data_IF_092689598952
#
_entry.id   IF_092689598952
#
_cell.length_a   1.000
_cell.length_b   1.000
_cell.length_c   1.000
_cell.angle_alpha   90.00
_cell.angle_beta   90.00
_cell.angle_gamma   90.00
#
_symmetry.space_group_name_H-M   'P 1'
#
loop_
_entity.id
_entity.type
_entity.pdbx_description
1 polymer ?
2 non-polymer ?
3 non-polymer ?
4 water ?
#
# COMPACT_ATOMS: atom_id res chain seq x y z
N UNK A 4 11.73 2.57 28.99
CA UNK A 4 12.04 2.55 27.50
C UNK A 4 10.93 3.26 26.72
N UNK A 5 11.22 4.39 26.03
CA UNK A 5 10.18 5.22 25.43
C UNK A 5 9.54 4.48 24.24
N UNK A 6 8.25 4.75 23.97
CA UNK A 6 7.60 4.21 22.75
C UNK A 6 8.01 5.04 21.55
N UNK A 7 8.21 4.42 20.37
CA UNK A 7 8.70 5.17 19.23
C UNK A 7 7.63 6.05 18.62
N UNK A 8 8.08 7.14 18.00
CA UNK A 8 7.24 8.12 17.25
C UNK A 8 7.28 7.77 15.76
N UNK A 9 8.30 7.02 15.35
CA UNK A 9 8.56 6.67 13.93
C UNK A 9 9.33 5.33 13.86
N UNK A 10 8.99 4.51 12.88
CA UNK A 10 9.65 3.22 12.61
C UNK A 10 10.07 3.20 11.16
N UNK A 11 11.00 2.33 10.86
CA UNK A 11 11.34 2.10 9.44
C UNK A 11 10.83 0.71 9.06
N UNK A 12 10.32 0.69 7.83
CA UNK A 12 9.66 -0.50 7.23
C UNK A 12 10.39 -0.80 5.92
N UNK A 13 10.82 -2.02 5.75
CA UNK A 13 11.34 -2.59 4.51
C UNK A 13 10.19 -3.30 3.80
N UNK A 14 10.06 -3.01 2.53
CA UNK A 14 9.14 -3.71 1.61
C UNK A 14 10.00 -4.36 0.55
N UNK A 15 9.86 -5.67 0.34
CA UNK A 15 10.50 -6.33 -0.80
C UNK A 15 9.46 -7.01 -1.67
N UNK A 16 9.65 -6.96 -2.96
CA UNK A 16 8.85 -7.75 -3.89
C UNK A 16 9.80 -8.45 -4.84
N UNK A 17 9.57 -9.74 -5.02
CA UNK A 17 10.40 -10.55 -5.94
C UNK A 17 9.57 -11.65 -6.57
N UNK A 18 9.50 -11.64 -7.87
CA UNK A 18 8.94 -12.76 -8.65
C UNK A 18 10.16 -13.68 -8.88
N UNK A 19 10.12 -14.82 -8.23
CA UNK A 19 11.29 -15.74 -8.17
C UNK A 19 11.34 -16.65 -9.40
N UNK A 20 10.34 -16.64 -10.29
CA UNK A 20 10.45 -17.40 -11.53
C UNK A 20 10.51 -18.89 -11.27
N UNK A 21 9.91 -19.35 -10.18
CA UNK A 21 9.78 -20.78 -9.83
C UNK A 21 11.17 -21.42 -9.70
N UNK A 22 12.17 -20.64 -9.30
CA UNK A 22 13.54 -21.15 -9.08
C UNK A 22 13.94 -20.85 -7.66
N UNK A 23 14.72 -21.73 -7.02
CA UNK A 23 15.25 -21.42 -5.71
C UNK A 23 16.18 -20.21 -5.77
N UNK A 24 16.27 -19.48 -4.67
CA UNK A 24 17.12 -18.30 -4.63
C UNK A 24 18.59 -18.70 -4.59
N UNK A 25 19.51 -17.78 -4.86
CA UNK A 25 20.92 -18.05 -4.70
C UNK A 25 21.26 -18.04 -3.20
N UNK A 26 22.52 -18.40 -2.88
CA UNK A 26 22.89 -18.60 -1.45
C UNK A 26 22.88 -17.26 -0.69
N UNK A 27 23.16 -16.16 -1.38
CA UNK A 27 23.21 -14.85 -0.72
C UNK A 27 22.20 -13.89 -1.37
N UNK A 28 21.32 -13.34 -0.54
CA UNK A 28 20.31 -12.37 -1.03
C UNK A 28 20.39 -11.13 -0.14
N UNK A 29 21.44 -10.95 0.66
CA UNK A 29 21.52 -9.79 1.58
C UNK A 29 21.44 -8.41 0.90
N UNK A 30 21.86 -8.30 -0.36
CA UNK A 30 21.81 -7.00 -1.10
C UNK A 30 20.36 -6.50 -1.15
N UNK A 31 19.40 -7.42 -1.20
CA UNK A 31 17.97 -7.06 -1.24
C UNK A 31 17.61 -6.29 0.04
N UNK A 32 17.90 -6.85 1.20
CA UNK A 32 17.49 -6.29 2.49
C UNK A 32 18.34 -5.07 2.84
N UNK A 33 19.48 -4.90 2.20
CA UNK A 33 20.33 -3.72 2.39
C UNK A 33 20.01 -2.62 1.39
N UNK A 34 19.01 -2.78 0.50
CA UNK A 34 18.66 -1.73 -0.47
C UNK A 34 19.89 -1.32 -1.28
N UNK A 35 20.62 -2.30 -1.82
CA UNK A 35 21.81 -2.11 -2.67
C UNK A 35 21.50 -2.53 -4.11
N UNK A 36 21.99 -1.76 -5.08
CA UNK A 36 21.89 -2.10 -6.49
C UNK A 36 21.68 -0.84 -7.24
N UNK A 37 20.60 -0.81 -8.02
CA UNK A 37 20.25 0.35 -8.86
C UNK A 37 19.12 1.14 -8.18
N UNK A 38 18.98 2.41 -8.55
CA UNK A 38 17.89 3.25 -8.12
C UNK A 38 18.28 4.09 -6.95
N UNK A 39 17.31 4.34 -6.07
CA UNK A 39 17.48 5.12 -4.82
C UNK A 39 17.87 4.14 -3.73
N UNK A 40 19.18 4.06 -3.45
CA UNK A 40 19.78 3.04 -2.60
C UNK A 40 20.09 3.61 -1.20
N UNK A 41 20.23 2.69 -0.29
CA UNK A 41 20.48 2.99 1.14
C UNK A 41 21.98 3.19 1.37
N UNK A 42 22.27 4.18 2.20
CA UNK A 42 23.66 4.54 2.55
C UNK A 42 24.33 3.36 3.27
N UNK A 43 25.59 3.14 2.89
CA UNK A 43 26.44 2.07 3.50
C UNK A 43 26.51 2.21 5.02
N UNK A 44 26.47 3.42 5.52
CA UNK A 44 26.63 3.70 6.97
C UNK A 44 25.45 3.13 7.76
N UNK A 45 24.33 2.77 7.09
CA UNK A 45 23.15 2.20 7.74
C UNK A 45 23.14 0.67 7.69
N UNK A 46 24.13 0.01 7.10
CA UNK A 46 23.98 -1.42 6.78
C UNK A 46 23.72 -2.26 8.02
N UNK A 47 24.27 -1.88 9.19
CA UNK A 47 24.08 -2.74 10.38
C UNK A 47 22.80 -2.39 11.12
N UNK A 48 22.10 -1.31 10.74
CA UNK A 48 20.92 -0.80 11.48
C UNK A 48 19.72 -1.58 10.99
N UNK A 49 19.05 -2.36 11.84
CA UNK A 49 17.91 -3.13 11.37
C UNK A 49 16.75 -2.19 11.15
N UNK A 50 15.93 -2.50 10.13
CA UNK A 50 14.59 -1.93 10.04
C UNK A 50 13.74 -2.51 11.16
N UNK A 51 12.68 -1.82 11.51
CA UNK A 51 11.77 -2.27 12.57
C UNK A 51 10.94 -3.44 12.08
N UNK A 52 10.48 -3.38 10.85
CA UNK A 52 9.55 -4.37 10.24
C UNK A 52 10.09 -4.65 8.84
N UNK A 53 10.18 -5.92 8.46
CA UNK A 53 10.48 -6.35 7.08
C UNK A 53 9.27 -7.08 6.52
N UNK A 54 8.79 -6.66 5.36
CA UNK A 54 7.64 -7.28 4.67
C UNK A 54 8.12 -7.76 3.35
N UNK A 55 8.00 -9.07 3.12
CA UNK A 55 8.65 -9.74 1.95
C UNK A 55 7.56 -10.40 1.10
N UNK A 56 7.30 -9.84 -0.08
CA UNK A 56 6.29 -10.39 -1.01
C UNK A 56 7.04 -11.13 -2.07
N UNK A 57 6.63 -12.37 -2.33
CA UNK A 57 7.15 -13.16 -3.46
C UNK A 57 5.99 -13.60 -4.35
N UNK A 58 6.35 -13.83 -5.57
CA UNK A 58 5.45 -14.40 -6.59
C UNK A 58 6.23 -15.50 -7.30
N UNK A 59 5.53 -16.49 -7.85
CA UNK A 59 6.20 -17.65 -8.46
C UNK A 59 7.22 -18.25 -7.49
N UNK A 60 6.86 -18.31 -6.20
CA UNK A 60 7.74 -18.78 -5.12
C UNK A 60 7.66 -20.31 -5.04
N UNK A 61 8.76 -21.00 -5.31
CA UNK A 61 8.75 -22.49 -5.33
C UNK A 61 8.99 -23.12 -3.96
N UNK A 62 9.29 -22.33 -2.95
CA UNK A 62 9.77 -22.82 -1.65
C UNK A 62 8.59 -23.08 -0.74
N UNK A 63 8.77 -23.98 0.22
CA UNK A 63 7.79 -24.11 1.30
C UNK A 63 7.92 -22.86 2.19
N UNK A 64 6.91 -22.61 3.01
CA UNK A 64 6.96 -21.50 3.98
C UNK A 64 8.19 -21.73 4.86
N UNK A 65 8.41 -22.98 5.30
CA UNK A 65 9.54 -23.24 6.21
C UNK A 65 10.86 -22.89 5.52
N UNK A 66 11.04 -23.35 4.30
CA UNK A 66 12.29 -23.14 3.57
C UNK A 66 12.55 -21.62 3.41
N UNK A 67 11.52 -20.87 3.09
CA UNK A 67 11.73 -19.42 2.83
C UNK A 67 11.96 -18.69 4.14
N UNK A 68 11.22 -19.00 5.22
CA UNK A 68 11.44 -18.40 6.54
C UNK A 68 12.87 -18.62 7.01
N UNK A 69 13.37 -19.83 6.83
CA UNK A 69 14.79 -20.20 7.12
C UNK A 69 15.70 -19.16 6.47
N UNK A 70 15.57 -19.00 5.16
CA UNK A 70 16.47 -18.17 4.35
C UNK A 70 16.34 -16.72 4.80
N UNK A 71 15.12 -16.26 4.99
CA UNK A 71 14.92 -14.85 5.34
C UNK A 71 15.53 -14.59 6.71
N UNK A 72 15.15 -15.36 7.70
CA UNK A 72 15.64 -15.07 9.05
C UNK A 72 17.17 -15.15 9.14
N UNK A 73 17.80 -16.15 8.51
CA UNK A 73 19.28 -16.29 8.46
C UNK A 73 19.87 -15.02 7.84
N UNK A 74 19.33 -14.59 6.69
CA UNK A 74 19.82 -13.41 5.94
C UNK A 74 19.79 -12.18 6.85
N UNK A 75 18.69 -11.94 7.57
CA UNK A 75 18.60 -10.77 8.46
C UNK A 75 19.56 -10.95 9.63
N UNK A 76 19.66 -12.15 10.17
CA UNK A 76 20.56 -12.34 11.33
C UNK A 76 22.01 -12.08 10.90
N UNK A 77 22.39 -12.49 9.70
CA UNK A 77 23.76 -12.25 9.20
C UNK A 77 24.00 -10.74 9.08
N UNK A 78 23.03 -10.01 8.58
CA UNK A 78 23.17 -8.54 8.34
C UNK A 78 23.26 -7.83 9.68
N UNK A 79 22.37 -8.15 10.62
CA UNK A 79 22.06 -7.26 11.76
C UNK A 79 22.50 -7.86 13.10
N UNK A 80 22.76 -9.14 13.13
CA UNK A 80 22.95 -9.95 14.37
C UNK A 80 21.70 -9.92 15.26
N UNK A 81 20.52 -9.67 14.68
CA UNK A 81 19.21 -9.72 15.37
C UNK A 81 18.45 -10.91 14.86
N UNK A 82 17.86 -11.66 15.78
CA UNK A 82 16.94 -12.76 15.43
C UNK A 82 15.53 -12.19 15.37
N UNK A 83 14.99 -12.08 14.15
CA UNK A 83 13.68 -11.47 13.93
C UNK A 83 12.58 -12.46 14.30
N UNK A 84 11.48 -11.92 14.75
CA UNK A 84 10.30 -12.71 15.08
C UNK A 84 9.33 -12.71 13.91
N UNK A 85 8.68 -13.83 13.68
CA UNK A 85 7.72 -13.94 12.59
C UNK A 85 6.39 -13.41 13.04
N UNK A 86 5.93 -12.30 12.46
CA UNK A 86 4.60 -11.72 12.75
C UNK A 86 3.54 -12.52 12.03
N UNK A 87 3.75 -12.78 10.75
CA UNK A 87 2.75 -13.46 9.93
C UNK A 87 3.38 -14.00 8.68
N UNK A 88 2.80 -15.07 8.16
CA UNK A 88 3.14 -15.62 6.83
C UNK A 88 1.84 -16.10 6.21
N UNK A 89 1.63 -15.80 4.95
CA UNK A 89 0.40 -16.27 4.26
C UNK A 89 0.72 -16.51 2.80
N UNK A 90 0.29 -17.63 2.27
CA UNK A 90 0.57 -18.06 0.90
C UNK A 90 -0.73 -18.39 0.20
N UNK A 91 -0.89 -17.90 -1.02
CA UNK A 91 -1.96 -18.32 -1.97
C UNK A 91 -1.20 -18.84 -3.17
N UNK A 92 -1.36 -20.11 -3.49
CA UNK A 92 -0.66 -20.75 -4.61
C UNK A 92 0.83 -20.47 -4.44
N UNK A 93 1.41 -19.69 -5.34
CA UNK A 93 2.86 -19.37 -5.29
C UNK A 93 3.09 -17.89 -4.98
N UNK A 94 2.09 -17.23 -4.38
CA UNK A 94 2.12 -15.81 -3.97
C UNK A 94 2.20 -15.78 -2.45
N UNK A 95 3.22 -15.13 -1.90
CA UNK A 95 3.47 -15.24 -0.45
C UNK A 95 3.82 -13.90 0.16
N UNK A 96 3.41 -13.72 1.37
CA UNK A 96 3.82 -12.55 2.16
C UNK A 96 4.37 -13.03 3.50
N UNK A 97 5.51 -12.50 3.90
CA UNK A 97 6.14 -12.74 5.24
C UNK A 97 6.34 -11.40 5.91
N UNK A 98 5.95 -11.29 7.17
CA UNK A 98 6.22 -10.09 7.98
C UNK A 98 7.07 -10.53 9.15
N UNK A 99 8.23 -9.89 9.26
CA UNK A 99 9.20 -10.10 10.34
C UNK A 99 9.38 -8.80 11.10
N UNK A 100 9.59 -8.90 12.41
CA UNK A 100 9.77 -7.67 13.24
C UNK A 100 10.86 -7.89 14.26
N UNK A 101 11.52 -6.80 14.66
CA UNK A 101 12.47 -6.79 15.80
C UNK A 101 11.81 -7.49 16.98
N UNK A 102 12.57 -8.27 17.79
CA UNK A 102 11.98 -8.87 18.98
C UNK A 102 11.40 -7.87 19.98
N UNK A 103 11.95 -6.68 20.07
CA UNK A 103 11.45 -5.65 21.02
C UNK A 103 10.02 -5.22 20.65
N UNK A 104 9.57 -5.48 19.40
CA UNK A 104 8.23 -5.04 18.93
C UNK A 104 7.16 -6.08 19.18
N UNK A 105 7.54 -7.25 19.70
CA UNK A 105 6.56 -8.32 19.86
C UNK A 105 5.31 -7.86 20.67
N UNK A 106 5.52 -7.10 21.74
CA UNK A 106 4.39 -6.68 22.61
C UNK A 106 3.72 -5.42 22.05
N UNK A 107 4.32 -4.76 21.04
CA UNK A 107 3.72 -3.54 20.41
C UNK A 107 2.78 -3.95 19.26
N UNK A 108 2.86 -5.20 18.86
CA UNK A 108 2.13 -5.69 17.66
C UNK A 108 0.95 -6.53 18.11
N UNK A 109 -0.22 -6.27 17.58
CA UNK A 109 -1.40 -7.04 17.94
C UNK A 109 -2.37 -7.06 16.77
N UNK A 110 -3.50 -7.72 16.91
CA UNK A 110 -4.59 -7.72 15.92
C UNK A 110 -4.02 -8.12 14.56
N UNK A 111 -3.29 -9.22 14.50
CA UNK A 111 -2.66 -9.68 13.26
C UNK A 111 -3.74 -10.37 12.45
N UNK A 112 -3.92 -9.92 11.21
CA UNK A 112 -4.88 -10.49 10.24
C UNK A 112 -4.14 -10.90 8.97
N UNK A 113 -4.64 -11.95 8.33
CA UNK A 113 -4.17 -12.39 7.00
C UNK A 113 -5.36 -12.67 6.13
N UNK A 114 -5.22 -12.49 4.84
CA UNK A 114 -6.28 -12.85 3.88
C UNK A 114 -5.67 -13.01 2.50
N UNK A 115 -6.46 -13.53 1.60
CA UNK A 115 -6.07 -13.62 0.17
C UNK A 115 -7.30 -13.39 -0.67
N UNK A 116 -7.05 -13.01 -1.89
CA UNK A 116 -8.10 -12.89 -2.92
C UNK A 116 -7.58 -13.58 -4.17
N UNK A 117 -8.38 -14.44 -4.76
CA UNK A 117 -8.14 -15.09 -6.06
C UNK A 117 -8.79 -14.27 -7.14
N UNK A 118 -8.07 -13.79 -8.15
CA UNK A 118 -8.70 -12.97 -9.21
C UNK A 118 -9.19 -13.83 -10.39
N UNK A 119 -10.07 -13.28 -11.24
CA UNK A 119 -10.46 -13.96 -12.50
C UNK A 119 -11.57 -14.99 -12.28
N UNK A 120 -11.97 -15.66 -13.36
CA UNK A 120 -13.12 -16.63 -13.40
C UNK A 120 -12.76 -17.74 -14.40
N UNK A 121 -12.89 -19.01 -13.99
CA UNK A 121 -12.72 -20.24 -14.83
C UNK A 121 -11.27 -20.30 -15.37
N UNK A 122 -11.08 -20.14 -16.70
CA UNK A 122 -9.78 -19.92 -17.40
C UNK A 122 -8.80 -19.12 -16.51
N UNK A 123 -9.24 -17.93 -16.08
CA UNK A 123 -8.41 -16.83 -15.49
C UNK A 123 -8.36 -16.95 -13.96
N UNK A 124 -9.10 -17.91 -13.35
CA UNK A 124 -8.96 -18.26 -11.91
C UNK A 124 -8.01 -19.46 -11.81
N UNK A 125 -6.91 -19.31 -11.09
CA UNK A 125 -6.04 -20.46 -10.78
C UNK A 125 -4.62 -20.10 -10.43
N UNK A 126 -4.14 -18.90 -10.82
CA UNK A 126 -2.81 -18.57 -10.24
C UNK A 126 -2.53 -17.11 -9.85
N UNK A 127 -3.38 -16.17 -10.25
CA UNK A 127 -3.19 -14.71 -9.96
C UNK A 127 -4.05 -14.33 -8.75
N UNK A 128 -3.63 -13.30 -8.02
CA UNK A 128 -4.40 -12.77 -6.92
C UNK A 128 -3.51 -12.05 -5.96
N UNK A 129 -3.89 -12.06 -4.70
CA UNK A 129 -3.15 -11.30 -3.72
C UNK A 129 -3.21 -11.94 -2.35
N UNK A 130 -2.18 -11.69 -1.55
CA UNK A 130 -2.19 -12.02 -0.11
C UNK A 130 -1.95 -10.73 0.65
N UNK A 131 -2.42 -10.67 1.88
CA UNK A 131 -2.16 -9.48 2.69
C UNK A 131 -2.10 -9.79 4.15
N UNK A 132 -1.52 -8.85 4.87
CA UNK A 132 -1.34 -8.91 6.32
C UNK A 132 -1.70 -7.53 6.86
N UNK A 133 -2.38 -7.46 7.99
CA UNK A 133 -2.51 -6.21 8.75
C UNK A 133 -2.26 -6.46 10.23
N UNK A 134 -1.90 -5.40 10.92
CA UNK A 134 -1.78 -5.48 12.39
C UNK A 134 -1.76 -4.05 12.90
N UNK A 135 -1.89 -3.97 14.22
CA UNK A 135 -1.66 -2.71 14.94
C UNK A 135 -0.22 -2.71 15.41
N UNK A 136 0.44 -1.57 15.30
CA UNK A 136 1.72 -1.29 15.96
C UNK A 136 1.39 -0.15 16.92
N UNK A 137 1.33 -0.46 18.19
CA UNK A 137 0.83 0.50 19.22
C UNK A 137 -0.47 1.14 18.69
N UNK A 138 -0.53 2.45 18.50
CA UNK A 138 -1.77 3.11 18.14
C UNK A 138 -1.96 3.23 16.64
N UNK A 139 -1.10 2.59 15.84
CA UNK A 139 -1.07 2.78 14.37
C UNK A 139 -1.43 1.49 13.68
N UNK A 140 -2.36 1.57 12.72
CA UNK A 140 -2.76 0.39 11.92
C UNK A 140 -1.89 0.37 10.64
N UNK A 141 -1.43 -0.81 10.31
CA UNK A 141 -0.54 -1.05 9.14
C UNK A 141 -1.16 -2.16 8.30
N UNK A 142 -1.23 -1.96 6.99
CA UNK A 142 -1.71 -2.96 6.04
C UNK A 142 -0.68 -3.19 4.96
N UNK A 143 -0.61 -4.41 4.46
CA UNK A 143 0.39 -4.79 3.46
C UNK A 143 -0.27 -5.72 2.48
N UNK A 144 -0.15 -5.44 1.20
CA UNK A 144 -0.77 -6.27 0.14
C UNK A 144 0.33 -6.66 -0.83
N UNK A 145 0.49 -7.96 -1.12
CA UNK A 145 1.35 -8.47 -2.20
C UNK A 145 0.42 -9.04 -3.25
N UNK A 146 0.42 -8.46 -4.42
CA UNK A 146 -0.45 -8.94 -5.53
C UNK A 146 0.42 -9.37 -6.71
N UNK A 147 0.01 -10.44 -7.35
CA UNK A 147 0.52 -10.91 -8.66
C UNK A 147 -0.65 -10.70 -9.62
N UNK A 148 -0.60 -9.67 -10.43
CA UNK A 148 -1.71 -9.34 -11.35
C UNK A 148 -1.50 -10.02 -12.71
N UNK A 149 -2.53 -9.99 -13.53
CA UNK A 149 -2.59 -10.62 -14.85
C UNK A 149 -1.40 -10.17 -15.66
N UNK A 150 -0.76 -11.09 -16.39
CA UNK A 150 0.38 -10.80 -17.26
C UNK A 150 -0.05 -10.42 -18.66
N UNK A 151 0.91 -9.87 -19.40
CA UNK A 151 0.73 -9.61 -20.82
C UNK A 151 0.55 -8.16 -21.11
N UNK A 152 1.25 -7.69 -22.12
CA UNK A 152 1.23 -6.25 -22.45
C UNK A 152 -0.17 -5.76 -22.82
N UNK A 153 -1.01 -6.66 -23.35
CA UNK A 153 -2.33 -6.32 -23.93
C UNK A 153 -3.40 -6.22 -22.82
N UNK A 154 -3.05 -6.60 -21.58
CA UNK A 154 -4.06 -6.82 -20.53
C UNK A 154 -4.02 -5.79 -19.39
N UNK A 155 -3.74 -4.55 -19.69
CA UNK A 155 -3.72 -3.55 -18.61
C UNK A 155 -5.12 -3.40 -17.98
N UNK A 156 -6.20 -3.48 -18.77
CA UNK A 156 -7.55 -3.35 -18.21
C UNK A 156 -7.84 -4.49 -17.23
N UNK A 157 -7.45 -5.72 -17.56
CA UNK A 157 -7.59 -6.88 -16.63
C UNK A 157 -6.83 -6.57 -15.34
N UNK A 158 -5.60 -6.06 -15.45
CA UNK A 158 -4.85 -5.75 -14.23
C UNK A 158 -5.65 -4.73 -13.38
N UNK A 159 -6.24 -3.73 -14.02
CA UNK A 159 -7.01 -2.70 -13.27
C UNK A 159 -8.20 -3.36 -12.57
N UNK A 160 -8.79 -4.31 -13.28
CA UNK A 160 -9.93 -5.07 -12.70
C UNK A 160 -9.45 -5.96 -11.56
N UNK A 161 -8.27 -6.57 -11.69
CA UNK A 161 -7.72 -7.40 -10.60
C UNK A 161 -7.52 -6.49 -9.36
N UNK A 162 -6.96 -5.29 -9.56
CA UNK A 162 -6.74 -4.32 -8.47
C UNK A 162 -8.07 -4.05 -7.74
N UNK A 163 -9.13 -3.79 -8.50
CA UNK A 163 -10.42 -3.43 -7.85
C UNK A 163 -10.96 -4.65 -7.09
N UNK A 164 -10.87 -5.84 -7.68
CA UNK A 164 -11.31 -7.03 -6.94
C UNK A 164 -10.55 -7.22 -5.65
N UNK A 165 -9.23 -7.06 -5.68
CA UNK A 165 -8.41 -7.22 -4.47
C UNK A 165 -8.83 -6.19 -3.41
N UNK A 166 -8.94 -4.95 -3.87
CA UNK A 166 -9.30 -3.77 -3.05
C UNK A 166 -10.63 -4.07 -2.34
N UNK A 167 -11.59 -4.63 -3.07
CA UNK A 167 -12.96 -4.86 -2.56
C UNK A 167 -12.99 -6.01 -1.58
N UNK A 168 -12.30 -7.07 -1.88
CA UNK A 168 -12.57 -8.38 -1.23
C UNK A 168 -11.51 -8.81 -0.24
N UNK A 169 -10.37 -8.12 -0.16
CA UNK A 169 -9.39 -8.53 0.82
C UNK A 169 -9.87 -8.04 2.19
N UNK A 170 -10.02 -8.95 3.14
CA UNK A 170 -10.63 -8.69 4.45
C UNK A 170 -9.53 -8.57 5.48
N UNK A 171 -9.02 -7.37 5.65
CA UNK A 171 -7.96 -7.08 6.63
C UNK A 171 -8.44 -5.96 7.53
N UNK A 172 -7.76 -5.76 8.64
CA UNK A 172 -8.01 -4.65 9.54
C UNK A 172 -9.28 -4.82 10.31
N UNK A 173 -9.80 -3.72 10.83
CA UNK A 173 -10.91 -3.74 11.83
C UNK A 173 -12.24 -4.00 11.13
N UNK A 174 -12.84 -5.17 11.32
CA UNK A 174 -14.12 -5.55 10.67
C UNK A 174 -15.25 -4.59 11.07
N UNK A 175 -15.11 -3.87 12.21
CA UNK A 175 -16.16 -2.87 12.58
C UNK A 175 -16.19 -1.70 11.58
N UNK A 176 -15.13 -1.53 10.77
CA UNK A 176 -15.09 -0.45 9.76
C UNK A 176 -15.81 -0.92 8.52
N UNK A 177 -17.07 -1.35 8.70
CA UNK A 177 -17.78 -2.13 7.67
C UNK A 177 -17.98 -1.37 6.37
N UNK A 178 -18.13 -0.03 6.30
CA UNK A 178 -18.29 0.63 5.01
C UNK A 178 -16.99 0.80 4.25
N UNK A 179 -15.87 0.48 4.87
CA UNK A 179 -14.53 0.85 4.37
C UNK A 179 -13.80 -0.36 3.83
N UNK A 180 -13.24 -0.20 2.65
CA UNK A 180 -12.30 -1.18 2.08
C UNK A 180 -10.88 -0.97 2.63
N UNK A 181 -9.95 -1.83 2.18
CA UNK A 181 -8.56 -1.70 2.70
C UNK A 181 -7.96 -0.35 2.38
N UNK A 182 -8.44 0.37 1.38
CA UNK A 182 -7.82 1.69 1.05
C UNK A 182 -8.18 2.76 2.09
N UNK A 183 -9.00 2.46 3.09
CA UNK A 183 -9.32 3.38 4.18
C UNK A 183 -9.06 2.79 5.56
N UNK A 184 -8.71 1.52 5.68
CA UNK A 184 -8.69 0.91 7.02
C UNK A 184 -7.39 1.16 7.79
N UNK A 185 -6.32 1.64 7.14
CA UNK A 185 -4.99 1.66 7.75
C UNK A 185 -4.41 3.06 7.77
N UNK A 186 -3.67 3.36 8.82
CA UNK A 186 -2.85 4.58 8.89
C UNK A 186 -1.90 4.58 7.69
N UNK A 187 -1.27 3.45 7.46
CA UNK A 187 -0.35 3.27 6.32
C UNK A 187 -0.69 1.96 5.61
N UNK A 188 -0.87 2.02 4.31
CA UNK A 188 -1.15 0.83 3.50
C UNK A 188 -0.05 0.74 2.44
N UNK A 189 0.64 -0.39 2.34
CA UNK A 189 1.67 -0.62 1.33
C UNK A 189 1.14 -1.68 0.39
N UNK A 190 1.17 -1.42 -0.90
CA UNK A 190 0.68 -2.36 -1.90
C UNK A 190 1.81 -2.57 -2.90
N UNK A 191 2.22 -3.80 -3.09
CA UNK A 191 3.43 -4.13 -3.86
C UNK A 191 3.16 -5.45 -4.55
N UNK A 192 4.08 -5.82 -5.42
CA UNK A 192 4.00 -7.12 -6.06
C UNK A 192 4.52 -7.07 -7.49
N UNK A 193 4.31 -8.20 -8.17
CA UNK A 193 4.43 -8.24 -9.64
C UNK A 193 3.10 -7.76 -10.21
N UNK A 194 2.99 -6.45 -10.30
CA UNK A 194 1.79 -5.81 -10.84
C UNK A 194 1.67 -5.98 -12.35
N UNK A 195 2.77 -6.30 -13.02
CA UNK A 195 2.73 -6.80 -14.41
C UNK A 195 2.38 -5.74 -15.43
N UNK A 196 2.37 -4.46 -15.07
CA UNK A 196 2.21 -3.39 -16.06
C UNK A 196 3.50 -3.28 -16.88
N UNK A 197 3.35 -2.99 -18.17
CA UNK A 197 4.43 -3.01 -19.15
C UNK A 197 4.71 -1.64 -19.71
N UNK A 198 5.87 -1.57 -20.36
CA UNK A 198 6.23 -0.39 -21.16
C UNK A 198 5.60 -0.62 -22.53
N UNK A 199 4.59 0.19 -22.86
CA UNK A 199 3.74 -0.02 -24.05
C UNK A 199 4.33 0.75 -25.23
N UNK A 200 5.36 0.17 -25.86
CA UNK A 200 6.01 0.68 -27.07
C UNK A 200 5.90 -0.44 -28.09
N UNK A 201 6.05 -0.13 -29.40
CA UNK A 201 5.95 -1.18 -30.41
C UNK A 201 7.04 -2.22 -30.23
N UNK A 202 6.73 -3.48 -30.53
CA UNK A 202 7.62 -4.64 -30.26
C UNK A 202 8.91 -4.55 -31.10
N UNK A 203 8.86 -3.87 -32.24
CA UNK A 203 10.05 -3.67 -33.13
C UNK A 203 10.93 -2.51 -32.61
N UNK A 204 10.51 -1.82 -31.55
CA UNK A 204 11.41 -0.92 -30.78
C UNK A 204 12.18 -1.65 -29.67
N UNK A 205 12.16 -2.98 -29.59
CA UNK A 205 12.82 -3.73 -28.50
C UNK A 205 14.28 -3.34 -28.37
N UNK A 206 15.04 -3.31 -29.47
CA UNK A 206 16.50 -3.11 -29.34
C UNK A 206 16.72 -1.65 -28.98
N UNK A 207 15.88 -0.74 -29.46
CA UNK A 207 15.98 0.69 -29.07
C UNK A 207 15.77 0.81 -27.57
N UNK A 208 14.77 0.10 -27.04
CA UNK A 208 14.51 0.15 -25.57
C UNK A 208 15.71 -0.36 -24.78
N UNK A 209 16.30 -1.45 -25.25
CA UNK A 209 17.49 -2.02 -24.61
C UNK A 209 18.62 -1.01 -24.59
N UNK A 210 18.82 -0.30 -25.69
CA UNK A 210 19.95 0.67 -25.77
C UNK A 210 19.66 1.86 -24.83
N UNK A 211 18.40 2.29 -24.69
CA UNK A 211 18.05 3.34 -23.71
C UNK A 211 18.37 2.86 -22.27
N UNK A 212 18.08 1.60 -21.98
CA UNK A 212 18.36 1.05 -20.64
C UNK A 212 19.87 1.01 -20.38
N UNK A 213 20.65 0.63 -21.35
CA UNK A 213 22.12 0.59 -21.21
C UNK A 213 22.68 1.99 -20.96
N UNK A 214 22.05 3.03 -21.49
CA UNK A 214 22.45 4.43 -21.29
C UNK A 214 21.85 5.01 -20.03
N UNK A 215 21.11 4.20 -19.27
CA UNK A 215 20.39 4.69 -18.06
C UNK A 215 19.50 5.89 -18.37
N UNK A 216 18.82 5.86 -19.51
CA UNK A 216 17.94 6.94 -19.99
C UNK A 216 16.55 6.37 -19.95
N UNK A 217 15.90 6.52 -18.79
CA UNK A 217 14.59 5.86 -18.57
C UNK A 217 13.42 6.76 -18.91
N UNK A 218 13.60 8.05 -19.20
CA UNK A 218 12.46 9.00 -19.29
C UNK A 218 11.49 8.60 -20.40
N UNK A 219 11.98 8.25 -21.58
CA UNK A 219 11.09 7.97 -22.72
C UNK A 219 10.50 6.56 -22.52
N UNK A 220 11.03 5.77 -21.59
CA UNK A 220 10.40 4.48 -21.29
C UNK A 220 9.30 4.68 -20.24
N UNK A 221 9.60 5.41 -19.16
CA UNK A 221 8.62 5.64 -18.07
C UNK A 221 7.39 6.37 -18.59
N UNK A 222 7.54 7.23 -19.62
CA UNK A 222 6.36 7.95 -20.18
C UNK A 222 5.42 6.96 -20.87
N UNK A 223 5.82 5.70 -21.11
CA UNK A 223 4.96 4.66 -21.70
C UNK A 223 4.66 3.53 -20.71
N UNK A 224 5.11 3.67 -19.46
CA UNK A 224 4.81 2.64 -18.45
C UNK A 224 3.31 2.68 -18.17
N UNK A 225 2.69 1.50 -18.32
CA UNK A 225 1.22 1.45 -18.21
C UNK A 225 0.75 1.77 -16.80
N UNK A 226 1.50 1.45 -15.76
CA UNK A 226 1.03 1.75 -14.40
C UNK A 226 0.98 3.29 -14.20
N UNK A 227 2.04 3.98 -14.58
CA UNK A 227 2.06 5.47 -14.49
C UNK A 227 0.96 6.07 -15.38
N UNK A 228 0.76 5.57 -16.60
CA UNK A 228 -0.25 6.20 -17.47
C UNK A 228 -1.64 5.88 -16.97
N UNK A 229 -1.92 4.65 -16.55
CA UNK A 229 -3.24 4.33 -16.01
C UNK A 229 -3.52 5.11 -14.73
N UNK A 230 -2.51 5.29 -13.88
CA UNK A 230 -2.64 6.07 -12.63
C UNK A 230 -2.93 7.53 -12.98
N UNK A 231 -2.30 8.07 -14.03
CA UNK A 231 -2.47 9.50 -14.39
C UNK A 231 -3.90 9.71 -14.89
N UNK A 232 -4.50 8.71 -15.54
CA UNK A 232 -5.87 8.78 -16.07
C UNK A 232 -6.90 8.30 -15.02
N UNK A 233 -6.47 8.06 -13.79
CA UNK A 233 -7.32 7.68 -12.64
C UNK A 233 -8.05 6.38 -12.96
N UNK A 234 -7.38 5.44 -13.61
CA UNK A 234 -7.97 4.10 -13.94
C UNK A 234 -7.63 3.09 -12.86
N UNK A 235 -6.62 3.36 -12.02
CA UNK A 235 -6.14 2.36 -11.04
C UNK A 235 -5.32 3.08 -9.99
N UNK A 236 -5.26 2.55 -8.78
CA UNK A 236 -4.42 3.04 -7.70
C UNK A 236 -4.69 4.53 -7.43
N UNK A 237 -5.94 4.92 -7.48
CA UNK A 237 -6.32 6.31 -7.16
C UNK A 237 -5.91 6.57 -5.72
N UNK A 238 -5.25 7.69 -5.51
CA UNK A 238 -4.84 8.19 -4.17
C UNK A 238 -3.69 7.42 -3.56
N UNK A 239 -3.01 6.57 -4.34
CA UNK A 239 -1.72 5.97 -3.94
C UNK A 239 -0.56 6.75 -4.48
N UNK A 240 0.59 6.62 -3.82
CA UNK A 240 1.87 7.25 -4.25
C UNK A 240 2.87 6.17 -4.65
N UNK A 241 3.81 6.54 -5.52
CA UNK A 241 4.97 5.70 -5.85
C UNK A 241 6.15 6.65 -5.92
N UNK A 242 7.29 6.20 -5.39
CA UNK A 242 8.58 6.95 -5.49
C UNK A 242 9.04 6.93 -6.97
N UNK A 243 9.73 7.97 -7.39
CA UNK A 243 10.28 8.03 -8.74
C UNK A 243 11.12 6.80 -8.98
N UNK A 244 10.96 6.22 -10.17
CA UNK A 244 11.73 5.08 -10.62
C UNK A 244 13.04 5.51 -11.25
N UNK A 245 14.15 5.06 -10.70
CA UNK A 245 15.51 5.45 -11.19
C UNK A 245 16.36 4.21 -11.38
N UNK A 246 15.75 3.04 -11.51
CA UNK A 246 16.42 1.74 -11.73
C UNK A 246 15.92 1.21 -13.08
N UNK A 247 16.70 0.33 -13.67
CA UNK A 247 16.33 -0.31 -14.94
C UNK A 247 15.10 -1.17 -14.76
N UNK A 248 14.36 -1.39 -15.84
CA UNK A 248 13.30 -2.41 -15.87
C UNK A 248 13.75 -3.72 -15.23
N UNK A 249 12.87 -4.30 -14.41
CA UNK A 249 13.21 -5.47 -13.60
C UNK A 249 12.81 -6.77 -14.30
N UNK A 250 12.28 -6.70 -15.51
CA UNK A 250 11.76 -7.88 -16.25
C UNK A 250 11.96 -7.54 -17.72
N UNK A 251 12.18 -8.51 -18.63
CA UNK A 251 12.41 -9.92 -18.41
C UNK A 251 13.87 -10.25 -18.72
N UNK A 252 14.61 -10.72 -17.76
CA UNK A 252 16.07 -11.05 -17.89
C UNK A 252 16.26 -12.51 -18.27
N UNK A 253 17.30 -12.75 -19.04
CA UNK A 253 17.91 -14.11 -19.05
C UNK A 253 18.38 -14.42 -17.64
N UNK A 254 18.12 -15.64 -17.18
CA UNK A 254 18.61 -16.08 -15.86
C UNK A 254 20.14 -16.21 -15.82
N UNK A 255 20.73 -15.99 -14.67
CA UNK A 255 22.16 -16.24 -14.30
C UNK A 255 23.06 -15.09 -14.78
N UNK A 256 22.52 -14.08 -15.43
CA UNK A 256 23.24 -12.83 -15.72
C UNK A 256 22.25 -11.69 -15.49
N UNK A 257 22.65 -10.43 -15.53
CA UNK A 257 21.68 -9.32 -15.76
C UNK A 257 22.07 -8.59 -17.03
N UNK A 258 22.88 -9.22 -17.88
CA UNK A 258 23.42 -8.48 -19.04
C UNK A 258 22.44 -8.53 -20.22
N UNK A 259 21.40 -9.35 -20.14
CA UNK A 259 20.53 -9.61 -21.29
C UNK A 259 19.05 -9.58 -20.89
N UNK A 260 18.32 -8.79 -21.62
CA UNK A 260 16.83 -8.84 -21.61
C UNK A 260 16.36 -9.85 -22.64
N UNK A 261 15.52 -10.79 -22.21
CA UNK A 261 14.93 -11.84 -23.05
C UNK A 261 13.51 -11.41 -23.37
N UNK A 262 13.34 -10.74 -24.50
CA UNK A 262 12.03 -10.14 -24.86
C UNK A 262 11.28 -10.84 -25.99
N UNK A 263 11.99 -11.68 -26.76
CA UNK A 263 11.45 -12.28 -28.01
C UNK A 263 10.33 -13.28 -27.68
N UNK A 264 9.36 -13.42 -28.58
CA UNK A 264 8.26 -14.37 -28.39
C UNK A 264 8.79 -15.80 -28.57
N UNK A 265 8.33 -16.67 -27.68
CA UNK A 265 8.77 -18.08 -27.54
C UNK A 265 7.52 -18.93 -27.26
N UNK A 266 7.56 -20.23 -27.58
CA UNK A 266 6.42 -21.08 -27.18
C UNK A 266 6.16 -20.94 -25.68
N UNK A 267 7.22 -20.87 -24.87
CA UNK A 267 7.14 -20.81 -23.39
C UNK A 267 6.46 -19.51 -22.95
N UNK A 268 6.44 -18.47 -23.78
CA UNK A 268 5.69 -17.22 -23.45
C UNK A 268 4.31 -17.17 -24.08
N UNK A 269 3.79 -18.25 -24.67
CA UNK A 269 2.53 -18.15 -25.39
C UNK A 269 2.66 -17.29 -26.62
N UNK A 270 3.85 -17.26 -27.20
CA UNK A 270 4.17 -16.44 -28.38
C UNK A 270 3.90 -14.97 -28.11
N UNK A 271 4.22 -14.53 -26.90
CA UNK A 271 4.10 -13.12 -26.46
C UNK A 271 5.49 -12.51 -26.35
N UNK A 272 5.62 -11.26 -26.77
CA UNK A 272 6.82 -10.46 -26.50
C UNK A 272 6.72 -10.00 -25.05
N UNK A 273 7.87 -9.90 -24.45
CA UNK A 273 8.02 -9.32 -23.09
C UNK A 273 9.03 -8.18 -23.19
N UNK A 274 8.61 -7.05 -23.72
CA UNK A 274 9.52 -5.91 -23.79
C UNK A 274 9.91 -5.56 -22.35
N UNK A 275 11.15 -5.08 -22.12
CA UNK A 275 11.59 -4.69 -20.79
C UNK A 275 10.59 -3.75 -20.12
N UNK A 276 10.24 -4.12 -18.88
CA UNK A 276 9.16 -3.46 -18.14
C UNK A 276 9.47 -3.39 -16.65
N UNK A 277 8.83 -2.41 -16.02
CA UNK A 277 8.81 -2.30 -14.55
C UNK A 277 7.62 -3.06 -13.99
N UNK A 278 7.73 -4.39 -14.02
CA UNK A 278 6.59 -5.22 -13.53
C UNK A 278 6.45 -5.12 -12.01
N UNK A 279 7.53 -4.86 -11.31
CA UNK A 279 7.68 -5.15 -9.88
C UNK A 279 7.72 -3.83 -9.11
N UNK A 280 6.71 -3.54 -8.30
CA UNK A 280 6.46 -2.16 -7.86
C UNK A 280 6.07 -2.11 -6.39
N UNK A 281 6.28 -0.96 -5.78
CA UNK A 281 5.83 -0.69 -4.40
C UNK A 281 5.13 0.65 -4.40
N UNK A 282 3.89 0.66 -3.97
CA UNK A 282 3.09 1.88 -3.80
C UNK A 282 2.58 1.95 -2.38
N UNK A 283 2.16 3.14 -1.96
CA UNK A 283 1.61 3.30 -0.60
C UNK A 283 0.51 4.34 -0.56
N UNK A 284 -0.27 4.27 0.48
CA UNK A 284 -1.31 5.26 0.79
C UNK A 284 -1.35 5.40 2.30
N UNK A 285 -1.13 6.58 2.79
CA UNK A 285 -1.21 6.88 4.22
C UNK A 285 -2.28 7.92 4.46
N UNK A 286 -2.85 7.91 5.64
CA UNK A 286 -3.86 8.91 6.03
C UNK A 286 -3.24 10.29 5.92
N UNK A 287 -4.09 11.30 5.71
CA UNK A 287 -3.61 12.67 5.52
C UNK A 287 -2.78 13.12 6.72
N UNK A 288 -1.69 13.83 6.45
CA UNK A 288 -0.83 14.52 7.43
C UNK A 288 -0.21 13.53 8.41
N UNK A 289 -0.02 12.28 7.98
CA UNK A 289 0.83 11.36 8.74
C UNK A 289 2.19 11.30 8.04
N UNK A 290 3.24 11.28 8.83
CA UNK A 290 4.61 11.20 8.30
C UNK A 290 4.80 9.88 7.56
N UNK A 291 5.24 9.97 6.32
CA UNK A 291 5.67 8.77 5.56
C UNK A 291 6.65 9.28 4.53
N UNK A 292 7.86 8.75 4.54
CA UNK A 292 8.93 9.18 3.61
C UNK A 292 9.62 7.95 3.06
N UNK A 293 9.60 7.83 1.73
CA UNK A 293 10.37 6.77 1.05
C UNK A 293 11.86 7.10 1.14
N UNK A 294 12.62 6.18 1.73
CA UNK A 294 14.09 6.30 1.94
C UNK A 294 14.87 5.57 0.84
N UNK A 295 14.27 4.57 0.20
CA UNK A 295 14.96 3.79 -0.85
C UNK A 295 13.90 3.18 -1.76
N UNK A 296 14.25 3.03 -3.00
CA UNK A 296 13.38 2.39 -4.01
C UNK A 296 14.28 2.00 -5.15
N UNK A 297 14.52 0.70 -5.30
CA UNK A 297 15.48 0.24 -6.28
C UNK A 297 15.40 -1.22 -6.55
N UNK A 298 16.35 -1.73 -7.30
CA UNK A 298 16.43 -3.17 -7.61
C UNK A 298 17.82 -3.69 -7.38
N UNK A 299 17.93 -4.97 -7.04
CA UNK A 299 19.25 -5.58 -6.86
C UNK A 299 19.82 -5.88 -8.24
N UNK A 300 21.16 -5.96 -8.27
CA UNK A 300 21.92 -6.29 -9.47
C UNK A 300 22.58 -7.67 -9.39
N UNK A 301 22.63 -8.28 -8.21
CA UNK A 301 23.46 -9.48 -7.99
C UNK A 301 22.63 -10.71 -7.67
N UNK A 302 21.29 -10.70 -7.85
CA UNK A 302 20.41 -11.85 -7.56
C UNK A 302 19.78 -12.20 -8.91
N UNK A 303 20.19 -13.33 -9.48
CA UNK A 303 20.00 -13.61 -10.94
C UNK A 303 19.31 -14.95 -11.20
N UNK A 304 18.71 -15.59 -10.18
CA UNK A 304 18.08 -16.92 -10.36
C UNK A 304 16.76 -16.80 -11.11
N UNK A 305 16.12 -15.62 -11.08
CA UNK A 305 14.84 -15.38 -11.70
C UNK A 305 14.99 -14.56 -12.99
N UNK A 306 13.95 -14.54 -13.77
CA UNK A 306 13.83 -13.62 -14.91
C UNK A 306 13.35 -12.22 -14.44
N UNK A 307 13.05 -12.04 -13.16
CA UNK A 307 12.87 -10.73 -12.52
C UNK A 307 13.98 -10.47 -11.55
N UNK A 308 14.34 -9.20 -11.38
CA UNK A 308 15.17 -8.77 -10.25
C UNK A 308 14.31 -8.36 -9.08
N UNK A 309 14.73 -8.69 -7.86
CA UNK A 309 14.07 -8.18 -6.66
C UNK A 309 14.02 -6.66 -6.64
N UNK A 310 12.96 -6.14 -6.06
CA UNK A 310 12.77 -4.69 -5.82
C UNK A 310 12.68 -4.50 -4.32
N UNK A 311 13.26 -3.41 -3.84
CA UNK A 311 13.21 -3.01 -2.44
C UNK A 311 12.67 -1.60 -2.34
N UNK A 312 11.98 -1.33 -1.28
CA UNK A 312 11.61 0.03 -0.89
C UNK A 312 11.66 0.13 0.62
N UNK A 313 12.14 1.24 1.14
CA UNK A 313 12.11 1.45 2.60
C UNK A 313 11.42 2.76 2.89
N UNK A 314 10.81 2.80 4.09
CA UNK A 314 10.00 3.91 4.53
C UNK A 314 10.26 4.25 5.97
N UNK A 315 10.26 5.54 6.27
CA UNK A 315 10.12 6.05 7.66
C UNK A 315 8.64 6.41 7.85
N UNK A 316 7.93 5.76 8.79
CA UNK A 316 6.48 5.86 8.98
C UNK A 316 6.20 6.35 10.39
N UNK A 317 5.42 7.40 10.48
CA UNK A 317 4.96 7.90 11.78
C UNK A 317 4.10 6.87 12.47
N UNK A 318 4.27 6.72 13.80
CA UNK A 318 3.47 5.83 14.65
C UNK A 318 3.15 6.61 15.91
N UNK A 319 2.08 6.17 16.53
CA UNK A 319 1.58 6.79 17.76
C UNK A 319 1.55 5.74 18.84
N UNK A 320 1.52 6.22 20.09
CA UNK A 320 1.50 5.38 21.31
C UNK A 320 0.09 4.82 21.51
N UNK A 321 -0.02 3.73 22.24
CA UNK A 321 -1.27 3.38 22.94
C UNK A 321 -1.45 4.50 23.96
N UNK A 322 -2.62 5.12 24.00
CA UNK A 322 -2.92 6.23 24.95
C UNK A 322 -3.92 5.77 26.01
N UNK A 323 -3.60 6.03 27.29
CA UNK A 323 -4.50 5.80 28.45
C UNK A 323 -4.62 7.14 29.19
N UNK A 324 -5.83 7.57 29.47
CA UNK A 324 -6.08 8.71 30.38
C UNK A 324 -6.91 8.20 31.56
N UNK A 325 -7.16 9.09 32.53
CA UNK A 325 -8.02 8.76 33.69
C UNK A 325 -9.46 8.51 33.21
N UNK A 326 -9.84 9.12 32.08
CA UNK A 326 -11.18 8.94 31.47
C UNK A 326 -11.07 7.81 30.43
N UNK A 327 -11.00 8.11 29.13
CA UNK A 327 -10.95 7.05 28.12
C UNK A 327 -9.55 6.42 28.07
N UNK A 328 -9.42 5.18 27.57
CA UNK A 328 -10.54 4.34 27.14
C UNK A 328 -11.49 3.85 28.24
N UNK A 329 -12.74 3.57 27.86
CA UNK A 329 -13.78 3.09 28.78
C UNK A 329 -14.82 4.14 29.12
N UNK A 330 -14.59 5.38 28.71
CA UNK A 330 -15.58 6.47 28.83
C UNK A 330 -15.16 7.59 27.90
N UNK A 331 -15.97 8.62 27.81
CA UNK A 331 -15.66 9.84 27.03
C UNK A 331 -14.88 10.80 27.92
N UNK A 332 -14.25 11.81 27.33
CA UNK A 332 -13.55 12.91 28.05
C UNK A 332 -14.27 14.20 27.68
N UNK A 333 -15.10 14.72 28.57
CA UNK A 333 -16.04 15.83 28.26
C UNK A 333 -15.26 17.10 27.87
N UNK A 334 -13.95 17.15 28.07
CA UNK A 334 -13.13 18.35 27.69
C UNK A 334 -12.78 18.29 26.20
N UNK A 335 -13.14 17.19 25.52
CA UNK A 335 -12.96 17.04 24.06
C UNK A 335 -14.26 17.08 23.28
N UNK A 336 -14.24 17.66 22.07
CA UNK A 336 -15.37 17.57 21.13
C UNK A 336 -14.92 17.86 19.69
N UNK A 337 -15.63 17.25 18.78
CA UNK A 337 -15.44 17.50 17.33
C UNK A 337 -16.77 17.91 16.73
N UNK A 338 -16.80 19.13 16.19
CA UNK A 338 -17.97 19.75 15.53
C UNK A 338 -17.67 19.93 14.05
N UNK A 339 -18.60 19.45 13.21
CA UNK A 339 -18.67 19.71 11.75
C UNK A 339 -19.72 20.78 11.44
N UNK A 340 -19.28 21.88 10.84
CA UNK A 340 -20.10 23.04 10.41
C UNK A 340 -20.23 23.02 8.90
N UNK A 341 -21.43 23.35 8.39
CA UNK A 341 -21.61 23.81 6.99
C UNK A 341 -21.04 22.72 6.07
N UNK A 342 -21.33 21.47 6.38
CA UNK A 342 -20.78 20.37 5.55
C UNK A 342 -21.74 20.03 4.41
N UNK A 343 -21.14 19.63 3.30
CA UNK A 343 -21.92 19.08 2.19
C UNK A 343 -21.07 18.06 1.42
N UNK A 344 -21.79 17.08 0.97
CA UNK A 344 -21.22 16.07 0.06
C UNK A 344 -21.67 16.41 -1.35
N UNK A 345 -20.81 16.24 -2.33
CA UNK A 345 -21.13 16.35 -3.75
C UNK A 345 -20.97 14.95 -4.30
N UNK A 346 -22.02 14.38 -4.87
CA UNK A 346 -21.92 12.97 -5.33
C UNK A 346 -22.12 12.91 -6.82
N UNK A 347 -21.45 11.97 -7.46
CA UNK A 347 -21.60 11.73 -8.92
C UNK A 347 -22.82 10.86 -9.25
N UNK A 348 -23.45 10.22 -8.28
CA UNK A 348 -24.62 9.33 -8.46
C UNK A 348 -25.77 10.01 -9.19
N UNK A 349 -26.50 9.21 -9.96
CA UNK A 349 -27.75 9.67 -10.63
C UNK A 349 -28.97 9.34 -9.76
N UNK A 350 -28.80 8.63 -8.64
CA UNK A 350 -29.91 8.17 -7.76
C UNK A 350 -30.48 9.35 -6.96
N UNK A 351 -31.62 9.18 -6.27
CA UNK A 351 -32.30 10.28 -5.53
C UNK A 351 -32.82 9.84 -4.14
N UNK A 352 -32.30 8.76 -3.55
CA UNK A 352 -32.48 8.40 -2.11
C UNK A 352 -32.04 9.60 -1.24
N UNK A 353 -32.46 9.60 0.01
CA UNK A 353 -31.85 10.45 1.04
C UNK A 353 -30.53 9.77 1.45
N UNK A 354 -29.63 10.57 1.99
CA UNK A 354 -28.31 10.10 2.48
C UNK A 354 -28.11 10.53 3.92
N UNK A 355 -27.37 9.71 4.66
CA UNK A 355 -26.85 10.02 6.01
C UNK A 355 -25.36 9.70 6.03
N UNK A 356 -24.69 10.26 7.02
CA UNK A 356 -23.25 10.02 7.22
C UNK A 356 -23.05 9.03 8.35
N UNK A 357 -21.92 8.32 8.27
CA UNK A 357 -21.37 7.61 9.44
C UNK A 357 -19.95 8.11 9.69
N UNK A 358 -19.63 8.45 10.93
CA UNK A 358 -18.31 8.87 11.38
C UNK A 358 -17.70 7.68 12.12
N UNK A 359 -16.56 7.18 11.68
CA UNK A 359 -15.83 6.09 12.33
C UNK A 359 -14.43 6.53 12.73
N UNK A 360 -14.08 6.27 13.96
CA UNK A 360 -12.73 6.59 14.42
C UNK A 360 -12.43 5.84 15.71
N UNK A 361 -11.17 5.41 15.85
CA UNK A 361 -10.60 4.84 17.09
C UNK A 361 -10.75 5.82 18.26
N UNK A 362 -10.86 7.12 17.99
CA UNK A 362 -11.01 8.13 19.07
C UNK A 362 -12.45 8.17 19.61
N UNK A 363 -13.38 7.43 18.99
CA UNK A 363 -14.80 7.35 19.45
C UNK A 363 -15.09 5.99 20.05
N UNK A 364 -16.02 5.95 21.00
CA UNK A 364 -16.38 4.66 21.63
C UNK A 364 -17.02 3.76 20.59
N UNK A 365 -17.79 4.33 19.66
CA UNK A 365 -18.36 3.59 18.54
C UNK A 365 -18.76 4.59 17.45
N UNK A 366 -19.08 4.06 16.30
CA UNK A 366 -19.33 4.95 15.15
C UNK A 366 -20.59 5.75 15.40
N UNK A 367 -20.69 6.88 14.73
CA UNK A 367 -21.82 7.84 14.90
C UNK A 367 -22.54 8.02 13.58
N UNK A 368 -23.88 7.92 13.61
CA UNK A 368 -24.75 8.01 12.43
C UNK A 368 -25.51 9.34 12.48
N UNK A 369 -25.32 10.19 11.46
CA UNK A 369 -25.96 11.52 11.35
C UNK A 369 -27.43 11.33 10.98
N UNK A 370 -28.16 12.43 11.07
CA UNK A 370 -29.47 12.57 10.42
C UNK A 370 -29.26 12.63 8.90
N UNK A 371 -30.34 12.47 8.18
CA UNK A 371 -30.34 12.64 6.71
C UNK A 371 -30.01 14.07 6.35
N UNK A 372 -29.24 14.24 5.30
CA UNK A 372 -28.97 15.52 4.68
C UNK A 372 -30.11 15.96 3.79
N UNK A 373 -30.02 17.19 3.32
CA UNK A 373 -31.00 17.78 2.37
C UNK A 373 -30.37 17.78 0.98
N UNK A 374 -30.99 17.06 0.08
CA UNK A 374 -30.59 16.99 -1.34
C UNK A 374 -30.91 18.29 -2.07
N UNK A 375 -29.94 18.80 -2.81
CA UNK A 375 -30.14 19.88 -3.82
C UNK A 375 -29.45 19.43 -5.10
N UNK A 376 -29.75 20.10 -6.21
CA UNK A 376 -29.14 19.89 -7.55
C UNK A 376 -28.00 20.90 -7.71
N UNK A 377 -26.77 20.43 -8.00
CA UNK A 377 -25.63 21.26 -8.40
C UNK A 377 -25.82 21.87 -9.79
N UNK A 378 -25.10 22.96 -10.10
CA UNK A 378 -25.30 23.77 -11.33
C UNK A 378 -24.87 22.98 -12.58
N UNK A 379 -23.94 22.02 -12.42
CA UNK A 379 -23.35 21.24 -13.54
C UNK A 379 -23.91 19.81 -13.53
N UNK A 380 -25.11 19.58 -12.93
CA UNK A 380 -25.84 18.30 -12.99
C UNK A 380 -25.85 17.49 -11.68
N UNK A 381 -25.00 17.82 -10.70
CA UNK A 381 -24.57 16.91 -9.60
C UNK A 381 -25.60 16.84 -8.47
N UNK A 382 -25.55 15.79 -7.66
CA UNK A 382 -26.26 15.80 -6.37
C UNK A 382 -25.36 16.43 -5.29
N UNK A 383 -25.90 17.41 -4.57
CA UNK A 383 -25.30 18.04 -3.39
C UNK A 383 -26.15 17.64 -2.21
N UNK A 384 -25.54 17.09 -1.20
CA UNK A 384 -26.24 16.67 0.04
C UNK A 384 -25.77 17.60 1.13
N UNK A 385 -26.67 18.44 1.63
CA UNK A 385 -26.33 19.49 2.63
C UNK A 385 -26.62 18.96 4.03
N UNK A 386 -25.65 19.10 4.93
CA UNK A 386 -25.84 18.74 6.36
C UNK A 386 -25.95 20.01 7.22
N UNK A 387 -25.64 21.17 6.64
CA UNK A 387 -25.52 22.46 7.34
C UNK A 387 -24.77 22.33 8.68
N UNK A 388 -25.49 22.61 9.77
CA UNK A 388 -24.97 22.65 11.16
C UNK A 388 -25.69 21.54 11.92
N UNK A 389 -26.23 20.56 11.20
CA UNK A 389 -27.11 19.50 11.75
C UNK A 389 -26.29 18.33 12.33
N UNK A 390 -24.99 18.20 12.00
CA UNK A 390 -24.23 16.95 12.30
C UNK A 390 -24.00 16.78 13.80
N UNK A 391 -24.06 15.53 14.32
CA UNK A 391 -23.92 15.25 15.75
C UNK A 391 -22.53 15.70 16.24
N UNK A 392 -22.44 16.26 17.43
CA UNK A 392 -21.14 16.62 18.04
C UNK A 392 -20.45 15.32 18.44
N UNK A 393 -19.19 15.08 18.01
CA UNK A 393 -18.50 13.78 18.29
C UNK A 393 -17.74 13.92 19.61
N UNK A 394 -17.83 12.86 20.41
CA UNK A 394 -17.32 12.85 21.80
C UNK A 394 -16.15 11.89 21.86
N UNK A 395 -14.91 12.41 21.77
CA UNK A 395 -13.74 11.55 21.80
C UNK A 395 -13.51 11.00 23.20
N UNK A 396 -12.83 9.88 23.25
CA UNK A 396 -12.56 9.13 24.50
C UNK A 396 -11.48 9.81 25.33
N UNK A 397 -10.65 10.59 24.67
CA UNK A 397 -9.46 11.26 25.27
C UNK A 397 -9.39 12.67 24.71
N UNK A 398 -9.19 13.67 25.54
CA UNK A 398 -9.25 15.11 25.15
C UNK A 398 -7.84 15.67 24.95
N UNK A 399 -6.81 14.96 25.42
CA UNK A 399 -5.42 15.43 25.41
C UNK A 399 -5.05 15.72 23.96
N UNK A 400 -4.58 16.93 23.64
CA UNK A 400 -4.29 17.28 22.25
C UNK A 400 -3.16 16.46 21.66
N UNK A 401 -2.22 15.98 22.47
CA UNK A 401 -1.11 15.10 22.02
C UNK A 401 -1.66 13.77 21.47
N UNK A 402 -2.85 13.41 21.90
CA UNK A 402 -3.57 12.24 21.34
C UNK A 402 -4.46 12.75 20.21
N UNK A 403 -5.34 13.70 20.48
CA UNK A 403 -6.50 13.91 19.58
C UNK A 403 -6.02 14.45 18.22
N UNK A 404 -5.00 15.32 18.21
CA UNK A 404 -4.58 15.97 16.97
C UNK A 404 -3.90 14.93 16.04
N UNK A 405 -3.54 13.77 16.57
CA UNK A 405 -2.97 12.67 15.75
C UNK A 405 -4.04 11.74 15.17
N UNK A 406 -5.33 11.96 15.43
CA UNK A 406 -6.39 11.03 15.02
C UNK A 406 -6.94 11.42 13.66
N UNK A 407 -7.80 10.55 13.15
CA UNK A 407 -8.48 10.71 11.86
C UNK A 407 -9.92 10.26 11.95
N UNK A 408 -10.81 10.90 11.21
CA UNK A 408 -12.23 10.53 11.14
C UNK A 408 -12.49 9.98 9.75
N UNK A 409 -12.88 8.71 9.66
CA UNK A 409 -13.40 8.13 8.42
C UNK A 409 -14.86 8.53 8.28
N UNK A 410 -15.24 8.90 7.08
CA UNK A 410 -16.64 9.28 6.75
C UNK A 410 -17.16 8.37 5.64
N UNK A 411 -18.35 7.83 5.84
CA UNK A 411 -19.12 7.13 4.79
C UNK A 411 -20.42 7.89 4.61
N UNK A 412 -20.79 8.13 3.37
CA UNK A 412 -22.15 8.64 3.04
C UNK A 412 -22.95 7.45 2.52
N UNK A 413 -24.07 7.19 3.21
CA UNK A 413 -24.86 5.96 2.96
C UNK A 413 -26.30 6.32 2.53
N UNK A 414 -26.81 5.51 1.65
CA UNK A 414 -28.22 5.63 1.22
C UNK A 414 -29.15 5.23 2.37
N UNK A 415 -30.15 6.05 2.67
CA UNK A 415 -31.22 5.70 3.64
C UNK A 415 -31.99 4.47 3.15
N UNK A 416 -32.16 4.30 1.85
CA UNK A 416 -33.01 3.22 1.25
C UNK A 416 -32.29 1.87 1.40
N UNK A 417 -30.97 1.83 1.22
CA UNK A 417 -30.25 0.54 1.09
C UNK A 417 -29.21 0.35 2.18
N UNK A 418 -28.84 1.43 2.88
CA UNK A 418 -27.73 1.43 3.88
C UNK A 418 -26.39 1.06 3.20
N UNK A 419 -26.35 1.28 1.88
CA UNK A 419 -25.08 1.00 1.17
C UNK A 419 -24.27 2.30 1.09
N UNK A 420 -22.93 2.16 1.29
CA UNK A 420 -22.03 3.34 1.15
C UNK A 420 -21.94 3.73 -0.31
N UNK A 421 -22.12 5.02 -0.58
CA UNK A 421 -21.89 5.61 -1.91
C UNK A 421 -20.52 6.26 -1.96
N UNK A 422 -19.86 6.48 -0.83
CA UNK A 422 -18.54 7.14 -0.83
C UNK A 422 -17.94 7.12 0.55
N UNK A 423 -16.63 6.97 0.54
CA UNK A 423 -15.79 6.88 1.75
C UNK A 423 -14.63 7.85 1.64
N UNK A 424 -14.29 8.47 2.75
CA UNK A 424 -13.14 9.37 2.84
C UNK A 424 -12.58 9.48 4.23
N UNK A 425 -11.61 10.36 4.40
CA UNK A 425 -10.89 10.47 5.65
C UNK A 425 -10.46 11.91 5.92
N UNK A 426 -10.71 12.36 7.12
CA UNK A 426 -10.36 13.73 7.60
C UNK A 426 -9.32 13.64 8.70
N UNK A 427 -8.20 14.34 8.57
CA UNK A 427 -7.20 14.42 9.64
C UNK A 427 -7.65 15.44 10.70
N UNK A 428 -7.37 15.12 11.95
CA UNK A 428 -7.55 16.11 13.07
C UNK A 428 -6.26 16.88 13.38
N UNK A 429 -5.25 16.78 12.52
CA UNK A 429 -3.95 17.48 12.70
C UNK A 429 -4.10 18.94 12.26
N UNK A 430 -4.94 19.70 12.96
CA UNK A 430 -5.39 21.04 12.54
C UNK A 430 -4.36 22.12 12.84
N UNK A 431 -4.45 23.22 12.15
CA UNK A 431 -3.61 24.40 12.41
C UNK A 431 -3.99 25.09 13.71
N UNK A 432 -5.19 24.88 14.21
CA UNK A 432 -5.73 25.57 15.40
C UNK A 432 -6.80 24.71 16.02
N UNK A 433 -7.02 24.85 17.33
CA UNK A 433 -8.19 24.31 18.05
C UNK A 433 -9.16 25.45 18.38
N UNK A 434 -10.39 25.10 18.68
CA UNK A 434 -11.45 26.07 19.06
C UNK A 434 -11.62 27.08 17.93
N UNK A 435 -11.33 26.72 16.67
CA UNK A 435 -11.27 27.62 15.49
C UNK A 435 -11.95 26.89 14.33
N UNK A 436 -12.87 27.53 13.61
CA UNK A 436 -13.53 26.90 12.43
C UNK A 436 -12.52 26.85 11.31
N UNK A 437 -12.25 25.64 10.80
CA UNK A 437 -11.23 25.50 9.75
C UNK A 437 -11.78 24.66 8.62
N UNK A 438 -11.39 24.94 7.37
CA UNK A 438 -11.90 24.11 6.27
C UNK A 438 -11.41 22.65 6.41
N UNK A 439 -12.27 21.72 6.04
CA UNK A 439 -11.91 20.29 5.82
C UNK A 439 -12.37 19.86 4.45
N UNK A 440 -11.75 18.77 4.00
CA UNK A 440 -12.01 18.25 2.64
C UNK A 440 -11.51 16.81 2.61
N UNK A 441 -12.29 15.95 1.96
CA UNK A 441 -11.79 14.66 1.44
C UNK A 441 -12.49 14.35 0.14
N UNK A 442 -11.78 13.72 -0.80
CA UNK A 442 -12.47 13.05 -1.90
C UNK A 442 -13.21 11.85 -1.32
N UNK A 443 -14.26 11.43 -1.98
CA UNK A 443 -15.02 10.23 -1.59
C UNK A 443 -14.82 9.20 -2.70
N UNK A 444 -14.59 7.95 -2.31
CA UNK A 444 -14.47 6.85 -3.26
C UNK A 444 -15.40 5.72 -2.85
N UNK A 445 -15.69 4.85 -3.78
CA UNK A 445 -16.41 3.60 -3.49
C UNK A 445 -15.81 2.56 -4.41
N UNK A 446 -15.44 1.41 -3.84
CA UNK A 446 -14.65 0.39 -4.57
C UNK A 446 -13.40 1.04 -5.18
N UNK A 447 -12.84 2.04 -4.49
CA UNK A 447 -11.59 2.70 -4.88
C UNK A 447 -11.72 3.66 -6.04
N UNK A 448 -12.93 3.86 -6.58
CA UNK A 448 -13.15 4.81 -7.67
C UNK A 448 -13.78 6.09 -7.10
N UNK A 449 -13.47 7.21 -7.72
CA UNK A 449 -14.01 8.51 -7.25
C UNK A 449 -15.52 8.58 -7.40
N UNK A 450 -16.24 8.90 -6.33
CA UNK A 450 -17.70 9.01 -6.39
C UNK A 450 -18.19 10.40 -5.97
N UNK A 451 -17.31 11.24 -5.46
CA UNK A 451 -17.75 12.53 -4.92
C UNK A 451 -16.72 13.15 -4.04
N UNK A 452 -17.18 14.11 -3.28
CA UNK A 452 -16.36 14.91 -2.38
C UNK A 452 -17.16 15.26 -1.12
N UNK A 453 -16.44 15.49 -0.06
CA UNK A 453 -17.03 15.99 1.20
C UNK A 453 -16.18 17.16 1.67
N UNK A 454 -16.88 18.28 1.94
CA UNK A 454 -16.19 19.51 2.40
C UNK A 454 -17.06 20.24 3.39
N UNK A 455 -16.39 21.06 4.18
CA UNK A 455 -17.09 21.83 5.20
C UNK A 455 -16.08 22.45 6.10
N UNK A 456 -16.48 22.64 7.35
CA UNK A 456 -15.56 23.16 8.36
C UNK A 456 -15.65 22.27 9.59
N UNK A 457 -14.57 22.29 10.36
CA UNK A 457 -14.43 21.56 11.62
C UNK A 457 -14.05 22.58 12.72
N UNK A 458 -14.41 22.21 13.91
CA UNK A 458 -14.06 22.96 15.14
C UNK A 458 -13.69 21.89 16.17
N UNK A 459 -12.44 21.82 16.57
CA UNK A 459 -11.92 20.79 17.47
C UNK A 459 -11.61 21.41 18.84
N UNK A 460 -12.23 20.85 19.87
CA UNK A 460 -11.96 21.20 21.29
C UNK A 460 -11.06 20.12 21.90
N UNK A 461 -9.90 20.50 22.44
CA UNK A 461 -9.04 19.60 23.20
C UNK A 461 -8.99 20.14 24.62
N UNK A 462 -8.33 19.44 25.52
CA UNK A 462 -8.14 19.92 26.92
C UNK A 462 -7.21 21.13 26.98
N UNK A 463 -6.51 21.48 25.91
CA UNK A 463 -5.62 22.67 25.98
C UNK A 463 -6.26 23.88 25.28
X LIG B 1 -0.56 13.93 -6.43
X LIG B 1 -0.46 14.04 -7.68
X LIG B 1 0.27 12.90 -8.38
X LIG B 1 0.28 13.03 -9.91
X LIG B 1 0.42 11.68 -10.61
X LIG B 1 -0.60 10.76 -10.50
X LIG B 1 0.63 9.22 -11.87
X LIG B 1 -1.54 14.82 -5.94
X LIG B 1 -0.32 15.24 -3.87
X LIG B 1 -1.04 17.44 -2.70
X LIG B 1 1.11 16.54 -2.63
X LIG B 1 0.02 16.40 -3.05
X LIG B 1 1.66 10.13 -11.98
X LIG B 1 1.54 11.37 -11.35
X LIG B 1 -1.60 14.95 -4.42
X LIG B 1 0.60 14.21 -4.25
X LIG B 1 0.68 14.03 -5.76
X LIG B 1 -0.49 9.53 -11.12
X LIG C 1 2.10 -15.36 15.02
X LIG C 1 2.69 -14.37 15.59
X LIG C 1 3.59 -14.85 16.73
X LIG C 1 3.62 -13.86 17.90
X LIG C 1 4.08 -12.45 17.53
X LIG C 1 5.31 -12.22 16.91
X LIG C 1 4.87 -9.84 16.88
X LIG C 1 0.76 -15.04 14.68
X LIG C 1 0.90 -16.35 12.59
X LIG C 1 -0.81 -15.62 10.73
X LIG C 1 1.30 -16.53 10.34
X LIG C 1 0.54 -16.20 11.18
X LIG C 1 3.64 -10.07 17.49
X LIG C 1 3.25 -11.36 17.81
X LIG C 1 0.07 -16.00 13.70
X LIG C 1 2.12 -16.89 13.07
X LIG C 1 2.88 -15.93 13.99
X LIG C 1 5.71 -10.92 16.61
X LIG D 1 -2.55 6.68 14.00
X LIG D 1 -1.14 6.43 14.49
X LIG D 1 -2.43 8.23 13.19
X LIG D 1 -3.53 7.25 15.36
X LIG E 1 -8.96 5.26 12.53
X LIG E 1 -9.40 5.98 13.77
X LIG E 1 -10.08 3.88 12.43
X LIG E 1 -9.65 6.15 11.24
X LIG F 1 -8.94 10.30 0.96
X LIG F 1 -9.08 8.99 1.75
X LIG F 1 -7.60 10.06 -0.13
X LIG F 1 -8.20 11.43 2.10
#
# INVERSE_FOLDING_TARGET
SMEQPEPDMITIFIGTWNMGNAPPPKKITSWFLSKGQGKTRDDSADYIPHDIYVIGTQEDPLSEKEWLEILKHSLQEITSVTFKTVAIHTLWNIRIVVLAKPEHENRISHICTDNVKTGIANTLGNKGAVGVSFMFNGTSLGFVNSHLTSGSEKKLRRNQNYMNILRFLALGDKKLSPFNITHRFTHLFWFGDLNYRVDLPTWEAETIIQKIKQQQYADLLSHDQLLTERREQKVFLHFEEEEITFAPTYRFERLTRDKYAYTKQKATGMKYNLPSWCDRVLWKSYPLVHVVCQSYGSTSDIMTSDHSPVFATFEAGVTSQFVSKNGPGTVDSQGQIEFLRCYATLKTKSQTKFYLEFHSSCLESFVKSQEGENEEGSEGELVVKFGETLPKLKPIISDPEYLLDQHILISIKSSDSDESYGEGCIALRLEATETQLPIYTPLTHHGELTGHFQGEIKLQTSQ
O3J N1 C4 C5 C6 C7 C8 C10 C13 N C O C1 C11 C12 C14 C2 C3 C9
O3J N1 C4 C5 C6 C7 C8 C10 C13 N C O C1 C11 C12 C14 C2 C3 C9
DMS S O C1 C2
DMS S O C1 C2
DMS S O C1 C2
#
